data_IF_105019283292
#
_entry.id   IF_105019283292
#
_cell.length_a   1.000
_cell.length_b   1.000
_cell.length_c   1.000
_cell.angle_alpha   90.00
_cell.angle_beta   90.00
_cell.angle_gamma   90.00
#
_symmetry.space_group_name_H-M   'P 1'
#
loop_
_entity.id
_entity.type
_entity.pdbx_description
1 polymer ?
#
# COMPACT_ATOMS: atom_id res chain seq x y z
N UNK A 1 -8.14 -11.43 -6.27
CA UNK A 1 -8.61 -10.20 -7.73
C UNK A 1 -9.98 -9.95 -7.90
N UNK A 2 -10.78 -9.17 -8.07
CA UNK A 2 -12.01 -8.63 -8.65
C UNK A 2 -12.16 -7.72 -9.89
N UNK A 3 -12.98 -7.99 -10.66
CA UNK A 3 -12.57 -7.60 -11.91
C UNK A 3 -14.43 -6.75 -11.41
N UNK A 4 -14.50 -5.20 -12.11
CA UNK A 4 -15.75 -4.74 -11.36
C UNK A 4 -16.37 -4.96 -13.02
N UNK A 5 -16.35 -4.80 -13.99
CA UNK A 5 -17.01 -4.71 -14.69
C UNK A 5 -17.52 -6.08 -15.16
N UNK A 6 -17.45 -7.01 -14.79
CA UNK A 6 -17.82 -8.64 -14.90
C UNK A 6 -18.33 -9.07 -13.55
N UNK A 7 -17.96 -8.10 -11.91
CA UNK A 7 -18.21 -8.65 -11.06
C UNK A 7 -17.75 -10.36 -10.67
N UNK A 8 -17.01 -10.41 -11.17
CA UNK A 8 -15.87 -11.91 -11.38
C UNK A 8 -15.09 -11.91 -10.13
N UNK A 9 -14.78 -12.54 -9.47
CA UNK A 9 -13.66 -12.78 -8.00
C UNK A 9 -13.16 -13.72 -8.79
N UNK A 10 -11.06 -13.62 -8.86
CA UNK A 10 -10.57 -14.65 -8.92
C UNK A 10 -9.84 -15.09 -7.43
N UNK A 11 -9.77 -16.19 -6.83
CA UNK A 11 -8.91 -16.48 -5.47
C UNK A 11 -7.50 -16.21 -6.46
N UNK A 12 -6.56 -15.89 -5.82
CA UNK A 12 -5.03 -16.22 -5.85
C UNK A 12 -4.53 -17.73 -5.17
N UNK A 13 -4.06 -18.56 -5.25
CA UNK A 13 -3.21 -19.64 -5.75
C UNK A 13 -2.94 -19.28 -3.84
N UNK A 14 -2.01 -20.71 -3.64
CA UNK A 14 -1.59 -20.65 -2.29
C UNK A 14 -0.33 -20.12 -2.42
N UNK A 15 -0.20 -19.62 -0.60
CA UNK A 15 1.35 -18.89 -1.54
C UNK A 15 2.31 -20.19 -1.40
N UNK A 16 3.91 -19.34 -1.45
CA UNK A 16 5.15 -20.81 -1.57
C UNK A 16 4.98 -20.81 -0.62
N UNK A 17 5.20 -19.62 0.63
CA UNK A 17 5.72 -19.88 1.55
C UNK A 17 4.50 -21.17 2.43
N UNK A 18 3.66 -21.15 1.95
CA UNK A 18 3.00 -22.53 2.58
C UNK A 18 3.88 -23.44 2.44
N UNK A 19 4.49 -23.76 1.61
CA UNK A 19 5.41 -24.94 1.45
C UNK A 19 6.64 -25.76 2.59
N UNK A 20 6.76 -24.15 2.71
CA UNK A 20 7.87 -24.20 4.05
C UNK A 20 6.86 -24.94 5.38
N UNK A 21 5.87 -24.29 5.57
CA UNK A 21 4.97 -25.68 6.81
C UNK A 21 5.45 -26.80 6.61
N UNK A 22 5.18 -27.42 5.06
CA UNK A 22 5.90 -29.06 5.11
C UNK A 22 7.54 -28.86 5.75
N UNK A 23 8.29 -27.95 6.10
CA UNK A 23 9.63 -28.79 6.60
C UNK A 23 9.60 -28.52 8.20
N UNK A 24 8.36 -27.68 8.87
CA UNK A 24 8.13 -27.01 9.91
C UNK A 24 7.50 -28.49 10.69
N UNK A 25 8.32 -28.60 12.22
CA UNK A 25 7.54 -30.07 13.17
C UNK A 25 6.26 -29.74 13.26
N UNK A 26 5.36 -30.63 12.74
CA UNK A 26 3.81 -30.74 13.25
C UNK A 26 3.52 -30.05 14.59
N UNK A 27 4.19 -29.85 15.65
CA UNK A 27 4.13 -29.57 17.17
C UNK A 27 4.39 -28.16 17.15
N UNK A 28 5.37 -27.16 16.15
CA UNK A 28 5.47 -26.02 16.34
C UNK A 28 3.86 -25.35 15.67
N UNK A 29 3.95 -24.23 16.00
CA UNK A 29 2.65 -23.56 15.73
C UNK A 29 3.01 -22.21 14.71
N UNK A 30 2.97 -22.24 13.52
CA UNK A 30 3.76 -21.40 12.75
C UNK A 30 2.60 -20.72 11.53
N UNK A 31 2.62 -19.23 12.16
CA UNK A 31 1.27 -17.87 11.30
C UNK A 31 2.05 -17.62 9.96
N UNK A 32 1.37 -17.44 9.26
CA UNK A 32 1.72 -16.60 7.63
C UNK A 32 0.82 -15.68 7.75
N UNK A 33 1.41 -13.86 7.89
CA UNK A 33 0.78 -13.24 7.51
C UNK A 33 1.12 -12.37 5.85
N UNK A 34 0.48 -12.46 5.14
CA UNK A 34 0.19 -11.70 4.05
C UNK A 34 0.41 -10.17 3.78
N UNK A 35 1.48 -9.17 3.34
CA UNK A 35 1.16 -7.81 3.36
C UNK A 35 1.38 -7.36 2.01
N UNK A 36 0.43 -7.32 1.28
CA UNK A 36 0.48 -6.92 -0.39
C UNK A 36 1.30 -5.34 0.14
N UNK A 37 2.06 -5.26 -0.96
CA UNK A 37 2.56 -3.57 -1.26
C UNK A 37 2.11 -3.21 -2.68
N UNK A 38 2.07 -4.35 -3.36
CA UNK A 38 1.26 -3.51 -5.16
C UNK A 38 0.30 -4.43 -5.62
N UNK A 39 -0.40 -3.82 -6.31
CA UNK A 39 -0.82 -4.75 -7.72
C UNK A 39 -0.82 -3.55 -8.79
N UNK A 40 -0.47 -4.01 -9.90
CA UNK A 40 -0.39 -3.80 -11.01
C UNK A 40 -0.34 -4.02 -12.59
N UNK A 41 0.00 -3.48 -13.78
CA UNK A 41 0.29 -4.01 -15.07
C UNK A 41 1.44 -4.11 -15.63
N UNK A 42 1.94 -4.74 -15.39
CA UNK A 42 3.43 -5.13 -16.52
C UNK A 42 3.09 -4.80 -18.44
N UNK A 43 3.20 -3.60 -18.38
CA UNK A 43 2.94 -3.64 -20.03
C UNK A 43 4.19 -4.27 -21.11
N UNK A 44 5.22 -4.72 -20.78
CA UNK A 44 6.10 -5.17 -21.45
C UNK A 44 6.06 -6.12 -21.86
N UNK A 45 5.36 -7.68 -20.81
CA UNK A 45 5.12 -9.28 -21.39
C UNK A 45 3.62 -9.28 -20.92
N UNK A 46 2.49 -8.27 -21.33
CA UNK A 46 1.20 -7.94 -21.35
C UNK A 46 0.54 -8.65 -20.00
N UNK A 47 1.40 -8.36 -18.79
CA UNK A 47 0.28 -9.26 -17.61
C UNK A 47 0.23 -8.25 -16.19
N UNK A 48 -0.59 -9.10 -15.47
CA UNK A 48 -0.87 -8.33 -14.21
C UNK A 48 0.03 -9.18 -12.92
N UNK A 49 0.55 -8.11 -12.16
CA UNK A 49 1.57 -8.59 -11.20
C UNK A 49 0.56 -8.19 -9.79
N UNK A 50 0.96 -8.77 -8.77
CA UNK A 50 0.72 -8.59 -7.23
C UNK A 50 2.00 -8.79 -6.89
N UNK A 51 2.40 -7.77 -5.95
CA UNK A 51 3.44 -8.41 -5.07
C UNK A 51 3.31 -8.07 -3.34
N UNK A 52 3.85 -9.06 -2.89
CA UNK A 52 3.56 -9.07 -1.15
C UNK A 52 4.79 -9.39 -0.45
N UNK A 53 4.82 -9.05 0.71
CA UNK A 53 5.94 -9.71 1.71
C UNK A 53 4.76 -10.90 2.38
N UNK A 54 5.95 -11.54 2.97
CA UNK A 54 4.88 -12.88 3.38
C UNK A 54 5.86 -12.72 4.76
N UNK A 55 5.43 -12.32 5.93
CA UNK A 55 5.97 -12.50 7.73
C UNK A 55 6.09 -13.42 8.03
N UNK A 56 6.61 -14.61 8.76
CA UNK A 56 6.44 -16.19 9.35
C UNK A 56 7.14 -16.04 10.79
N UNK A 57 6.25 -16.34 11.21
CA UNK A 57 5.88 -15.67 12.95
C UNK A 57 5.68 -17.60 13.34
N UNK A 58 6.63 -17.77 14.56
CA UNK A 58 6.37 -19.09 15.13
C UNK A 58 6.13 -18.82 16.33
N UNK A 59 4.71 -19.36 17.02
CA UNK A 59 3.79 -18.61 17.80
C UNK A 59 3.77 -19.51 19.38
N UNK A 60 4.19 -20.55 19.04
CA UNK A 60 4.57 -21.60 20.30
C UNK A 60 5.60 -22.83 20.13
N UNK A 61 6.35 -23.60 20.63
CA UNK A 61 7.21 -24.60 21.07
C UNK A 61 7.04 -25.66 21.70
N UNK A 62 7.33 -27.20 21.58
CA UNK A 62 7.00 -28.03 22.52
C UNK A 62 8.09 -27.87 23.79
N UNK A 63 7.85 -28.30 25.00
CA UNK A 63 8.90 -27.81 25.77
C UNK A 63 10.01 -28.86 25.82
N UNK A 64 11.29 -28.68 25.41
CA UNK A 64 12.34 -29.01 25.50
C UNK A 64 13.27 -29.35 24.44
N UNK A 65 13.15 -28.53 23.05
CA UNK A 65 14.12 -28.51 22.59
C UNK A 65 14.83 -27.25 21.92
N UNK A 66 16.07 -27.60 22.48
CA UNK A 66 16.64 -25.79 22.53
C UNK A 66 17.53 -25.92 21.10
N UNK A 67 16.29 -26.00 19.87
CA UNK A 67 16.96 -26.54 18.56
C UNK A 67 16.37 -26.46 17.31
N UNK A 68 15.89 -24.78 17.32
CA UNK A 68 15.19 -24.03 16.29
C UNK A 68 15.68 -22.47 16.17
N UNK A 69 16.96 -22.10 16.99
CA UNK A 69 17.34 -20.58 16.54
C UNK A 69 18.16 -20.92 15.72
N UNK A 70 18.11 -21.76 15.14
CA UNK A 70 18.39 -21.98 13.59
C UNK A 70 17.54 -22.33 12.23
N UNK A 71 15.96 -22.30 13.15
CA UNK A 71 15.42 -22.11 11.58
C UNK A 71 15.06 -20.55 10.78
N UNK A 72 15.95 -20.35 9.81
CA UNK A 72 15.67 -19.38 9.03
C UNK A 72 14.35 -19.45 8.56
N UNK A 73 13.07 -19.16 9.60
CA UNK A 73 12.05 -18.61 8.67
C UNK A 73 12.26 -17.16 7.89
N UNK A 74 12.79 -17.79 6.47
CA UNK A 74 13.33 -16.30 6.25
C UNK A 74 11.69 -15.68 5.36
N UNK A 75 11.61 -14.72 6.42
CA UNK A 75 10.06 -13.79 5.37
C UNK A 75 10.96 -13.46 4.18
N UNK A 76 9.89 -13.68 3.25
CA UNK A 76 10.23 -13.69 1.63
C UNK A 76 9.20 -12.27 1.11
N UNK A 77 9.46 -12.13 -0.36
CA UNK A 77 9.35 -11.13 -1.05
C UNK A 77 8.33 -12.22 -2.04
N UNK A 78 7.11 -12.28 -2.46
CA UNK A 78 6.77 -13.20 -3.51
C UNK A 78 5.88 -12.44 -4.69
N UNK A 79 6.21 -12.38 -5.61
CA UNK A 79 5.21 -12.04 -7.12
C UNK A 79 4.57 -12.71 -7.48
N UNK A 80 3.51 -12.51 -7.61
CA UNK A 80 2.20 -13.15 -8.43
C UNK A 80 2.07 -12.78 -10.02
N UNK A 81 2.14 -14.01 -10.68
CA UNK A 81 1.77 -13.33 -12.34
C UNK A 81 0.22 -14.12 -12.42
N UNK A 82 -0.44 -13.16 -13.04
CA UNK A 82 -1.96 -13.49 -13.21
C UNK A 82 -1.78 -14.50 -14.47
N UNK A 83 -0.68 -14.07 -15.41
CA UNK A 83 -0.16 -14.80 -16.86
C UNK A 83 0.35 -16.40 -16.67
N UNK A 84 0.72 -16.96 -15.40
CA UNK A 84 1.03 -18.04 -15.47
C UNK A 84 0.45 -18.39 -14.02
N UNK A 85 -0.49 -17.97 -13.87
CA UNK A 85 -1.39 -18.17 -12.39
C UNK A 85 -0.58 -18.63 -11.43
N UNK A 86 0.78 -18.30 -11.01
CA UNK A 86 1.86 -18.68 -9.83
C UNK A 86 2.16 -17.47 -9.27
N UNK A 87 2.88 -18.13 -8.29
CA UNK A 87 3.61 -17.00 -7.23
C UNK A 87 4.69 -17.30 -7.65
N UNK A 88 5.67 -16.60 -7.48
CA UNK A 88 7.35 -17.15 -7.19
C UNK A 88 7.96 -16.45 -6.45
N UNK A 89 8.80 -16.43 -6.00
CA UNK A 89 10.11 -15.94 -4.94
C UNK A 89 10.82 -15.09 -5.45
N UNK A 90 10.76 -13.39 -4.94
CA UNK A 90 11.21 -12.67 -5.10
C UNK A 90 12.44 -12.21 -4.47
N UNK A 91 13.77 -12.47 -5.22
CA UNK A 91 15.51 -12.11 -4.20
C UNK A 91 15.67 -10.80 -4.48
N UNK A 92 14.65 -9.81 -3.33
CA UNK A 92 15.23 -8.64 -3.37
C UNK A 92 15.06 -8.44 -1.52
N UNK A 93 15.83 -7.55 -0.98
CA UNK A 93 15.95 -7.06 0.37
C UNK A 93 15.47 -5.39 0.01
N UNK A 94 14.08 -5.55 0.45
CA UNK A 94 13.62 -3.89 0.37
C UNK A 94 12.62 -3.37 1.17
N UNK A 95 12.64 -2.49 1.76
CA UNK A 95 11.52 -1.88 3.05
C UNK A 95 10.02 -2.07 2.38
N UNK A 96 9.24 -2.82 3.38
CA UNK A 96 7.87 -3.28 3.25
C UNK A 96 7.29 -2.71 4.01
N UNK A 97 5.96 -2.57 4.06
CA UNK A 97 4.12 -1.68 4.63
C UNK A 97 3.91 -2.74 5.25
N UNK A 98 3.95 -2.19 6.62
CA UNK A 98 2.70 -3.41 7.67
C UNK A 98 1.52 -3.10 7.88
N UNK A 99 1.41 -1.94 7.13
CA UNK A 99 -0.24 -1.57 6.63
C UNK A 99 -0.63 -1.91 5.74
N UNK A 100 -1.66 -3.19 5.86
CA UNK A 100 -2.82 -3.55 4.60
C UNK A 100 -3.56 -2.64 4.09
N UNK A 101 -3.64 -1.37 4.49
CA UNK A 101 -4.86 -0.49 4.51
C UNK A 101 -4.38 0.47 2.92
N UNK A 102 -5.43 0.19 2.14
CA UNK A 102 -5.66 0.91 0.20
C UNK A 102 -4.54 2.04 0.39
N UNK A 103 -4.51 2.80 1.65
CA UNK A 103 -3.91 4.39 1.66
C UNK A 103 -2.62 4.36 1.58
N UNK A 104 -1.76 3.22 1.64
CA UNK A 104 -0.40 3.55 1.63
C UNK A 104 0.00 3.21 0.23
N UNK A 105 -0.35 2.57 -1.14
CA UNK A 105 -0.23 2.30 -1.77
C UNK A 105 -0.53 2.51 -3.04
N UNK A 106 -0.18 3.18 -4.12
CA UNK A 106 -0.57 3.70 -5.28
C UNK A 106 0.22 2.84 -6.36
N UNK A 107 -0.38 2.80 -7.41
CA UNK A 107 0.08 1.93 -9.13
C UNK A 107 -0.08 3.39 -10.09
N UNK A 108 1.59 3.60 -10.72
CA UNK A 108 1.19 4.81 -11.75
C UNK A 108 2.24 4.36 -12.89
N UNK A 109 1.79 3.50 -14.18
CA UNK A 109 2.33 3.67 -15.56
C UNK A 109 4.01 2.57 -15.30
N UNK A 110 3.44 1.17 -14.71
CA UNK A 110 4.05 -0.18 -14.53
C UNK A 110 4.83 0.34 -12.98
N UNK A 111 4.56 1.12 -12.13
CA UNK A 111 5.59 1.12 -11.07
C UNK A 111 4.20 1.07 -9.90
N UNK A 112 4.46 0.18 -8.94
CA UNK A 112 3.72 0.08 -7.97
C UNK A 112 4.55 0.99 -6.46
N UNK A 113 3.98 1.88 -5.94
CA UNK A 113 4.87 2.72 -4.91
C UNK A 113 3.85 2.34 -3.67
N UNK A 114 4.92 2.38 -2.56
CA UNK A 114 4.73 1.87 -0.93
C UNK A 114 5.14 2.89 -0.01
N UNK A 115 4.51 3.25 0.82
CA UNK A 115 4.83 3.50 2.12
C UNK A 115 5.57 2.44 3.13
N UNK A 116 6.74 3.07 3.19
CA UNK A 116 7.24 2.03 4.76
C UNK A 116 7.69 2.77 5.81
N UNK A 117 6.55 2.68 7.03
CA UNK A 117 7.12 3.13 8.11
C UNK A 117 7.15 1.74 8.95
N UNK A 118 8.62 1.76 9.58
CA UNK A 118 8.67 1.04 10.32
C UNK A 118 9.45 1.44 11.73
N UNK A 119 9.07 1.04 12.61
CA UNK A 119 9.61 1.33 14.53
C UNK A 119 11.35 1.97 14.40
N UNK A 120 12.08 1.34 13.38
CA UNK A 120 13.58 1.82 13.25
C UNK A 120 14.00 1.62 12.15
N UNK A 121 12.99 2.18 11.54
CA UNK A 121 13.60 2.93 9.92
C UNK A 121 13.00 4.04 9.44
N UNK A 122 13.78 4.74 9.20
CA UNK A 122 13.53 6.32 8.60
C UNK A 122 12.11 5.71 7.38
N UNK A 123 10.79 6.66 7.17
CA UNK A 123 10.14 6.62 6.63
C UNK A 123 10.45 6.60 5.13
N UNK A 124 10.20 6.03 4.19
CA UNK A 124 10.60 6.01 2.83
C UNK A 124 9.70 5.97 1.81
N UNK A 125 9.45 6.37 0.68
CA UNK A 125 8.90 5.38 -0.17
C UNK A 125 9.47 4.68 -1.27
N UNK A 126 9.04 3.42 -1.39
CA UNK A 126 9.62 2.45 -2.33
C UNK A 126 8.79 2.60 -3.82
N UNK A 127 9.59 2.34 -4.34
CA UNK A 127 8.92 2.62 -6.10
C UNK A 127 9.65 1.26 -6.81
N UNK A 128 8.64 0.52 -6.94
CA UNK A 128 8.69 -1.07 -7.99
C UNK A 128 8.34 -0.93 -9.19
N UNK A 129 9.40 -1.30 -10.18
CA UNK A 129 8.81 -1.60 -11.43
C UNK A 129 9.14 -3.14 -11.67
N UNK A 130 7.34 -3.37 -12.19
CA UNK A 130 7.14 -4.76 -12.71
C UNK A 130 7.53 -4.92 -14.00
N UNK A 131 8.18 -4.34 -14.91
CA UNK A 131 8.80 -4.98 -15.85
C UNK A 131 10.72 -6.19 -16.01
N UNK A 132 11.07 -5.06 -14.91
CA UNK A 132 12.29 -5.73 -14.64
C UNK A 132 12.67 -5.88 -13.08
N UNK A 133 11.81 -5.51 -11.90
CA UNK A 133 12.04 -5.65 -11.00
C UNK A 133 12.63 -5.17 -10.01
N UNK A 134 13.47 -4.05 -10.44
CA UNK A 134 14.19 -3.10 -10.00
C UNK A 134 13.12 -2.12 -9.03
N UNK A 135 13.59 -1.63 -8.22
CA UNK A 135 13.24 -0.78 -7.05
C UNK A 135 14.09 0.42 -6.36
N UNK A 136 13.27 1.44 -6.30
CA UNK A 136 14.22 2.60 -5.67
C UNK A 136 13.85 3.09 -4.24
N UNK A 137 14.46 3.22 -3.41
CA UNK A 137 14.08 3.82 -1.89
C UNK A 137 14.27 5.33 -1.85
N UNK A 138 13.47 6.20 -2.27
CA UNK A 138 12.92 7.08 -1.49
C UNK A 138 12.87 7.98 -0.29
N UNK A 139 13.78 8.77 0.34
CA UNK A 139 13.44 8.60 1.64
C UNK A 139 12.45 10.24 1.60
N UNK A 140 11.83 9.82 2.71
CA UNK A 140 10.51 10.97 2.91
C UNK A 140 10.79 12.44 3.84
N UNK A 141 10.22 13.11 3.30
CA UNK A 141 10.55 14.79 4.16
C UNK A 141 10.64 14.48 5.47
N UNK A 142 11.53 15.25 6.06
CA UNK A 142 11.38 14.96 7.55
C UNK A 142 10.73 15.89 8.44
N UNK A 143 10.19 17.17 7.95
CA UNK A 143 8.69 17.28 8.36
C UNK A 143 7.17 17.10 8.44
N UNK A 144 7.38 15.65 7.92
CA UNK A 144 6.39 14.57 8.07
C UNK A 144 6.38 12.96 8.50
N UNK A 145 7.82 13.19 9.37
CA UNK A 145 7.87 11.81 10.06
C UNK A 145 7.27 11.42 11.17
N UNK A 146 6.30 12.33 11.50
CA UNK A 146 5.15 12.11 13.23
C UNK A 146 3.90 12.14 12.35
N UNK A 147 3.73 12.93 11.33
CA UNK A 147 2.62 13.00 10.90
C UNK A 147 1.68 11.70 10.29
N UNK A 148 0.34 11.84 10.37
CA UNK A 148 -0.46 11.20 9.13
C UNK A 148 0.12 11.72 8.11
N UNK A 149 0.47 10.29 6.94
CA UNK A 149 0.89 10.38 5.82
C UNK A 149 -0.12 9.22 5.12
N UNK A 150 0.07 9.58 3.70
CA UNK A 150 -0.79 8.85 2.20
C UNK A 150 -0.12 9.17 1.11
N UNK A 151 -0.45 8.33 0.34
CA UNK A 151 -0.18 8.13 -1.36
C UNK A 151 -0.92 8.77 -2.08
N UNK A 152 -1.00 9.19 -2.85
CA UNK A 152 -1.92 9.45 -4.14
C UNK A 152 -1.24 9.99 -5.46
N UNK A 153 -1.86 9.71 -6.57
CA UNK A 153 -1.68 9.71 -7.71
C UNK A 153 -2.30 11.32 -8.16
N UNK A 154 -1.18 12.13 -8.68
CA UNK A 154 -1.95 13.69 -9.16
C UNK A 154 -1.43 13.91 -10.27
N UNK A 155 -2.50 13.91 -11.38
CA UNK A 155 -1.63 14.89 -12.43
C UNK A 155 -0.95 13.95 -12.97
N UNK A 156 -0.69 12.63 -12.79
CA UNK A 156 0.04 11.58 -13.69
C UNK A 156 1.63 11.45 -12.49
N UNK A 157 1.59 12.43 -11.36
CA UNK A 157 2.65 12.16 -10.64
C UNK A 157 2.25 11.32 -9.00
N UNK A 158 3.17 10.79 -8.45
CA UNK A 158 2.97 10.61 -7.68
C UNK A 158 3.07 11.55 -6.38
N UNK A 159 2.22 11.48 -5.11
CA UNK A 159 1.48 12.56 -4.21
C UNK A 159 1.99 12.01 -3.02
N UNK A 160 3.06 12.61 -2.39
CA UNK A 160 2.53 12.65 -0.82
C UNK A 160 1.61 13.47 0.12
N UNK A 161 0.73 12.79 1.01
CA UNK A 161 -0.31 13.74 1.50
C UNK A 161 0.02 14.04 3.23
N UNK A 162 0.39 14.92 3.69
CA UNK A 162 0.63 14.75 5.10
C UNK A 162 -0.06 15.64 5.53
N UNK A 163 -0.76 15.53 6.62
CA UNK A 163 -1.95 16.11 7.71
C UNK A 163 -1.28 16.47 9.20
N UNK A 164 -1.44 17.93 9.29
CA UNK A 164 -0.45 18.80 10.56
C UNK A 164 -1.57 19.16 11.10
N UNK A 165 -1.44 18.17 12.59
CA UNK A 165 -3.10 18.01 13.34
C UNK A 165 -3.16 19.46 13.95
N UNK A 166 -1.95 20.23 14.78
CA UNK A 166 -1.91 21.29 15.20
C UNK A 166 -2.17 22.77 14.21
N UNK A 167 -1.88 22.44 12.99
CA UNK A 167 -2.66 23.75 12.11
C UNK A 167 -3.63 23.12 11.22
N UNK A 168 -4.36 22.05 11.42
CA UNK A 168 -5.29 20.96 10.90
C UNK A 168 -4.89 21.45 9.23
N UNK A 169 -3.64 21.58 8.48
CA UNK A 169 -3.69 21.36 7.41
C UNK A 169 -2.95 20.27 6.72
N UNK A 170 -3.38 20.10 5.41
CA UNK A 170 -3.31 19.39 4.52
C UNK A 170 -2.03 19.73 3.49
N UNK A 171 -0.51 19.26 3.44
CA UNK A 171 0.36 19.43 2.96
C UNK A 171 0.68 18.35 1.86
N UNK A 172 0.58 19.18 0.68
CA UNK A 172 0.59 17.96 -0.45
C UNK A 172 2.05 18.08 -1.34
N UNK A 173 2.79 17.45 -1.51
CA UNK A 173 4.33 16.80 -2.07
C UNK A 173 4.05 15.96 -3.24
N UNK A 174 4.96 16.74 -4.59
CA UNK A 174 4.80 15.88 -5.60
C UNK A 174 6.27 15.05 -6.05
N UNK A 175 6.10 14.22 -6.22
CA UNK A 175 7.68 13.18 -6.64
C UNK A 175 7.97 14.04 -8.20
N UNK A 176 9.51 14.32 -8.12
CA UNK A 176 10.33 14.76 -9.09
C UNK A 176 11.38 13.68 -9.95
N UNK A 177 11.66 12.58 -9.38
CA UNK A 177 12.59 11.62 -9.23
C UNK A 177 12.58 10.87 -8.42
N UNK A 178 13.28 9.30 -8.35
CA UNK A 178 13.32 8.83 -7.40
C UNK A 178 14.82 8.22 -6.97
N UNK A 179 14.57 8.27 -5.61
CA UNK A 179 16.17 7.90 -5.08
C UNK A 179 16.95 9.29 -4.15
N UNK A 180 16.43 10.23 -4.15
CA UNK A 180 16.61 11.41 -3.30
C UNK A 180 15.59 11.99 -2.93
N UNK A 181 16.08 12.59 -1.55
CA UNK A 181 14.77 12.89 -0.22
C UNK A 181 14.27 14.45 -1.28
N UNK A 182 15.24 15.45 -2.23
CA UNK A 182 15.27 16.13 -2.46
C UNK A 182 14.45 16.73 -3.65
N UNK A 183 14.00 15.64 -4.19
CA UNK A 183 13.16 15.31 -5.24
C UNK A 183 11.27 15.13 -5.01
N UNK A 184 11.04 15.48 -3.64
CA UNK A 184 9.91 16.21 -3.77
C UNK A 184 9.36 17.39 -3.14
N UNK A 185 8.49 17.80 -4.25
CA UNK A 185 8.40 19.16 -4.52
C UNK A 185 7.13 19.58 -3.23
N UNK A 186 7.22 20.68 -2.55
CA UNK A 186 5.68 20.57 -1.89
C UNK A 186 4.96 21.57 -2.88
N UNK A 187 3.66 21.25 -3.04
CA UNK A 187 3.09 21.37 -4.61
C UNK A 187 2.18 22.74 -3.91
N UNK A 188 1.52 22.49 -2.35
CA UNK A 188 0.21 22.83 -2.19
C UNK A 188 0.10 22.70 -0.91
N UNK A 189 -0.45 23.81 -0.15
CA UNK A 189 -0.96 23.72 1.80
C UNK A 189 -2.48 23.79 1.51
N UNK A 190 -3.28 22.76 1.77
CA UNK A 190 -4.36 23.46 1.99
C UNK A 190 -4.92 23.41 3.62
N UNK A 191 -5.89 24.44 3.85
CA UNK A 191 -6.39 24.28 5.16
C UNK A 191 -6.48 26.05 5.87
N UNK A 192 -6.78 26.17 6.63
CA UNK A 192 -7.11 25.30 8.16
C UNK A 192 -8.55 24.25 7.54
N UNK A 193 -8.28 23.03 7.92
CA UNK A 193 -9.33 22.00 7.38
C UNK A 193 -10.41 21.88 9.20
N UNK A 194 -10.57 22.37 9.94
CA UNK A 194 -11.10 22.35 11.22
C UNK A 194 -12.58 21.09 10.72
N UNK A 195 -11.81 20.37 11.34
CA UNK A 195 -13.01 18.82 11.62
C UNK A 195 -12.53 17.67 10.46
N UNK A 196 -11.46 17.82 9.96
CA UNK A 196 -10.80 16.67 9.51
C UNK A 196 -10.34 15.52 10.48
N UNK A 197 -10.37 14.39 10.55
CA UNK A 197 -10.41 13.25 11.41
C UNK A 197 -9.00 12.09 11.22
N UNK A 198 -9.21 11.58 9.84
CA UNK A 198 -8.24 11.13 8.51
C UNK A 198 -8.49 11.19 7.09
N UNK A 199 -7.85 12.52 6.41
CA UNK A 199 -8.07 12.05 4.86
C UNK A 199 -7.85 10.28 4.39
N UNK A 200 -8.67 10.14 3.16
CA UNK A 200 -8.89 9.52 2.36
C UNK A 200 -8.85 9.89 1.22
N UNK A 201 -7.64 9.31 -0.03
CA UNK A 201 -7.23 9.98 -0.80
C UNK A 201 -7.69 9.44 -2.04
N UNK A 202 -8.30 10.20 -3.05
CA UNK A 202 -8.49 9.06 -4.33
C UNK A 202 -7.64 9.33 -5.49
N UNK A 203 -7.95 8.48 -6.46
CA UNK A 203 -7.36 8.56 -7.75
C UNK A 203 -6.81 9.72 -8.79
N UNK A 204 -7.69 10.49 -8.58
CA UNK A 204 -7.61 11.90 -9.46
C UNK A 204 -7.32 13.16 -8.69
N UNK A 205 -6.60 12.89 -7.05
CA UNK A 205 -6.52 14.09 -6.41
C UNK A 205 -7.55 14.72 -5.55
N UNK A 206 -8.43 13.63 -5.53
CA UNK A 206 -9.44 14.07 -4.62
C UNK A 206 -9.64 13.35 -3.42
N UNK A 207 -9.25 14.33 -2.50
CA UNK A 207 -8.54 14.11 -0.89
C UNK A 207 -10.51 13.84 -0.27
N UNK A 208 -10.74 12.86 0.10
CA UNK A 208 -11.67 12.74 1.10
C UNK A 208 -11.61 12.94 2.41
N UNK A 209 -12.39 13.29 3.31
CA UNK A 209 -12.36 13.17 4.90
C UNK A 209 -13.92 13.09 5.40
N UNK A 210 -13.54 12.74 6.64
CA UNK A 210 -15.14 12.54 7.43
C UNK A 210 -14.53 13.84 8.60
N UNK A 211 -15.96 14.84 8.64
CA UNK A 211 -16.04 15.72 9.54
C UNK A 211 -16.73 15.26 10.88
N UNK A 212 -16.47 16.64 11.68
CA UNK A 212 -16.89 15.86 13.44
C UNK A 212 -18.35 15.97 13.25
N UNK A 213 -19.37 16.16 12.42
CA UNK A 213 -20.33 15.38 11.96
C UNK A 213 -21.12 14.39 11.36
N UNK A 214 -19.99 13.92 11.35
CA UNK A 214 -19.54 12.11 10.38
C UNK A 214 -20.33 12.42 9.03
N UNK A 215 -20.28 13.74 8.40
CA UNK A 215 -20.22 13.63 6.57
C UNK A 215 -19.29 13.45 6.53
N UNK A 216 -18.92 12.16 5.47
CA UNK A 216 -18.29 12.26 4.31
C UNK A 216 -18.05 13.36 3.01
N UNK A 217 -17.15 14.10 3.37
CA UNK A 217 -16.73 15.55 1.94
C UNK A 217 -15.65 14.98 1.32
N UNK A 218 -15.66 15.64 0.02
CA UNK A 218 -14.34 15.60 -1.00
C UNK A 218 -13.61 17.05 -0.99
N UNK A 219 -12.47 16.87 -0.72
CA UNK A 219 -11.90 18.55 -1.48
C UNK A 219 -11.45 17.76 -3.07
N UNK A 220 -11.86 18.75 -3.99
CA UNK A 220 -11.25 19.23 -5.27
C UNK A 220 -9.80 20.23 -4.91
N UNK A 221 -8.53 19.50 -5.33
CA UNK A 221 -7.51 20.11 -5.49
C UNK A 221 -6.83 21.07 -6.18
N UNK A 222 -8.01 21.04 -7.57
CA UNK A 222 -8.47 22.13 -8.62
C UNK A 222 -9.02 23.35 -8.33
N UNK A 223 -9.95 23.15 -7.57
CA UNK A 223 -10.64 24.34 -7.19
C UNK A 223 -10.77 24.64 -5.39
N UNK A 224 -9.39 23.93 -5.16
CA UNK A 224 -9.65 24.13 -3.88
C UNK A 224 -11.27 23.80 -2.87
N UNK A 225 -12.21 23.62 -3.24
CA UNK A 225 -13.18 23.55 -2.79
C UNK A 225 -13.81 22.13 -2.60
N UNK A 226 -14.15 22.54 -1.12
CA UNK A 226 -14.87 20.86 -0.15
C UNK A 226 -16.35 20.98 -1.08
N UNK A 227 -16.23 19.41 -1.64
CA UNK A 227 -18.30 19.39 -1.92
C UNK A 227 -18.30 18.43 -0.63
N UNK A 228 -19.84 18.59 -0.40
CA UNK A 228 -20.82 17.54 0.20
C UNK A 228 -21.20 16.40 -0.46
N UNK A 229 -21.26 15.13 -0.16
CA UNK A 229 -21.21 14.02 -0.61
C UNK A 229 -22.73 13.41 -0.05
N UNK A 230 -23.48 13.87 0.79
CA UNK A 230 -24.62 13.44 1.60
C UNK A 230 -24.50 12.20 2.18
N UNK A 231 -23.30 11.86 2.13
CA UNK A 231 -22.95 10.14 3.41
C UNK A 231 -22.81 10.31 4.74
N UNK A 232 -23.76 10.30 5.66
CA UNK A 232 -23.02 10.39 6.96
C UNK A 232 -22.57 9.01 7.87
N UNK A 233 -20.96 9.16 7.94
CA UNK A 233 -20.77 7.57 8.45
C UNK A 233 -21.46 7.33 9.95
N UNK A 234 -22.00 6.07 9.83
CA UNK A 234 -22.63 5.08 11.12
C UNK A 234 -21.70 5.18 12.38
N UNK A 235 -22.22 5.37 13.54
CA UNK A 235 -20.98 5.03 14.57
C UNK A 235 -20.35 3.77 14.57
N UNK A 236 -19.09 4.19 15.05
CA UNK A 236 -18.61 2.25 14.99
C UNK A 236 -18.67 1.83 13.97
N UNK A 237 -18.94 2.23 12.72
CA UNK A 237 -18.36 1.91 11.19
C UNK A 237 -17.19 2.16 11.13
N UNK A 238 -16.18 0.97 10.38
CA UNK A 238 -15.31 1.46 9.44
C UNK A 238 -15.61 1.99 8.08
N UNK A 239 -15.09 3.22 7.32
CA UNK A 239 -15.30 3.50 6.23
C UNK A 239 -14.21 3.26 5.46
N UNK A 240 -14.08 2.32 4.25
CA UNK A 240 -12.93 2.03 3.10
C UNK A 240 -13.29 2.35 1.69
N UNK A 241 -12.49 3.58 1.34
CA UNK A 241 -12.60 3.46 -0.22
C UNK A 241 -12.14 2.73 -0.92
N UNK A 242 -12.56 1.97 -2.09
CA UNK A 242 -11.88 0.80 -2.94
C UNK A 242 -12.17 1.88 -4.11
N UNK A 243 -10.90 1.86 -4.59
CA UNK A 243 -10.69 2.68 -5.94
C UNK A 243 -10.28 1.63 -6.88
N UNK A 244 -10.65 1.52 -7.66
CA UNK A 244 -10.52 0.63 -9.47
C UNK A 244 -10.66 1.43 -10.80
N UNK A 245 -9.61 0.76 -11.03
CA UNK A 245 -9.85 1.16 -12.62
C UNK A 245 -10.36 -0.13 -13.37
N UNK A 246 -10.99 0.28 -14.46
CA UNK A 246 -11.85 -0.66 -15.60
C UNK A 246 -10.70 -1.59 -16.06
N UNK A 247 -10.72 -2.57 -15.80
CA UNK A 247 -9.72 -3.54 -16.66
C UNK A 247 -9.41 -3.52 -18.18
N UNK A 248 -7.98 -3.72 -18.46
CA UNK A 248 -7.75 -2.93 -19.76
C UNK A 248 -7.51 -4.85 -20.49
N UNK A 249 -7.91 -5.53 -20.07
CA UNK A 249 -7.89 -6.94 -20.44
C UNK A 249 -9.04 -7.65 -19.30
N UNK A 250 -9.44 -8.48 -19.76
CA UNK A 250 -10.51 -9.42 -18.69
C UNK A 250 -9.64 -10.09 -18.07
N UNK A 251 -9.99 -10.47 -16.81
CA UNK A 251 -9.05 -11.63 -15.96
C UNK A 251 -9.89 -13.07 -16.59
N UNK A 252 -10.07 -13.42 -17.64
CA UNK A 252 -10.64 -14.85 -17.77
C UNK A 252 -10.03 -15.87 -16.88
N UNK A 253 -10.82 -16.72 -16.44
CA UNK A 253 -10.28 -17.94 -15.57
C UNK A 253 -9.77 -19.13 -16.19
#
# INVERSE_FOLDING_TARGET
>A
MWTPATQTRKLLPHSMAESFKMLIPDEADVSFLYHVQGFGYDRVINDYKVIRYVAISVDSYPEGEDRLEDLDCDHLWEIYSLKSDSWRKLHVDMPYSLQCYGDVQVYIDGVCHWLCEHYNVEPCLVSFYLSNEEFFITPIPSDVHDLWINLAVLNESVALISYHTETTTCHISILSGFGMKESWTKLLIVGPLPCVERPIVGTRGEIFFIRKDDELVWLDLSTQMIRELGYKREPYTRLWIIIYKDGIIPIEE
#
